data_IF_515381525084
#
_entry.id   IF_515381525084
#
_cell.length_a   1.000
_cell.length_b   1.000
_cell.length_c   1.000
_cell.angle_alpha   90.00
_cell.angle_beta   90.00
_cell.angle_gamma   90.00
#
_symmetry.space_group_name_H-M   'P 1'
#
loop_
_entity.id
_entity.type
_entity.pdbx_description
1 polymer ?
#
# COMPACT_ATOMS: atom_id res chain seq x y z
N UNK A 1 -12.07 3.89 4.29
CA UNK A 1 -13.34 4.26 5.40
C UNK A 1 -12.44 5.48 6.18
N UNK A 2 -10.76 5.55 5.95
CA UNK A 2 -10.41 6.66 6.75
C UNK A 2 -10.49 7.87 6.04
N UNK A 3 -10.90 7.83 4.60
CA UNK A 3 -11.00 9.04 3.90
C UNK A 3 -12.55 9.59 4.00
N UNK A 4 -13.28 8.88 4.33
CA UNK A 4 -14.65 8.73 4.59
C UNK A 4 -14.70 9.96 6.08
N UNK A 5 -14.48 9.28 7.11
CA UNK A 5 -14.09 10.06 8.35
C UNK A 5 -13.68 11.25 8.23
N UNK A 6 -12.27 11.36 7.13
CA UNK A 6 -11.99 12.71 6.99
C UNK A 6 -12.84 13.53 6.26
N UNK A 7 -13.62 13.33 5.52
CA UNK A 7 -14.71 14.22 4.92
C UNK A 7 -15.59 14.40 6.07
N UNK A 8 -16.08 13.65 6.56
CA UNK A 8 -17.02 14.19 7.55
C UNK A 8 -16.62 14.85 8.74
N UNK A 9 -15.27 14.64 8.93
CA UNK A 9 -14.64 15.58 10.20
C UNK A 9 -14.55 16.93 9.36
N UNK A 10 -13.94 16.63 8.55
CA UNK A 10 -13.68 18.46 7.80
C UNK A 10 -15.06 19.28 7.53
N UNK A 11 -16.27 18.60 6.72
CA UNK A 11 -17.43 19.34 7.10
C UNK A 11 -18.36 19.51 8.13
N UNK A 12 -17.78 18.23 8.98
CA UNK A 12 -18.78 18.87 10.95
C UNK A 12 -17.86 20.54 11.49
N UNK A 13 -16.68 19.88 11.15
CA UNK A 13 -15.71 21.32 11.43
C UNK A 13 -16.51 22.58 10.65
N UNK A 14 -16.18 22.88 9.60
CA UNK A 14 -16.55 23.81 8.34
C UNK A 14 -18.00 24.27 9.11
N UNK A 15 -19.01 23.14 9.29
CA UNK A 15 -20.42 23.70 9.70
C UNK A 15 -20.59 24.50 10.78
N UNK A 16 -19.48 23.70 11.89
CA UNK A 16 -20.19 24.14 13.05
C UNK A 16 -19.04 25.60 13.16
N UNK A 17 -17.96 26.14 12.49
CA UNK A 17 -17.28 26.98 12.18
C UNK A 17 -17.82 28.69 11.90
N UNK A 18 -19.07 27.89 10.23
CA UNK A 18 -19.75 28.45 9.71
C UNK A 18 -20.86 29.46 10.96
N UNK A 19 -21.60 28.50 11.42
CA UNK A 19 -22.49 28.72 12.69
C UNK A 19 -22.02 30.50 13.92
N UNK A 20 -20.39 29.49 14.06
CA UNK A 20 -19.72 30.28 15.50
C UNK A 20 -19.96 31.94 14.77
N UNK A 21 -19.30 31.50 13.58
CA UNK A 21 -18.79 33.01 12.50
C UNK A 21 -20.08 34.36 12.54
N UNK A 22 -21.63 33.54 12.10
CA UNK A 22 -22.73 34.06 11.97
C UNK A 22 -23.24 34.33 13.58
N UNK A 23 -23.11 33.49 14.59
CA UNK A 23 -22.88 34.53 15.56
C UNK A 23 -22.19 35.57 16.36
N UNK A 24 -20.95 35.58 16.11
CA UNK A 24 -20.11 37.07 15.91
C UNK A 24 -20.33 37.82 15.57
N UNK A 25 -21.29 37.54 13.71
CA UNK A 25 -21.66 38.86 12.95
C UNK A 25 -22.63 39.38 13.63
N UNK A 26 -23.95 38.52 14.49
CA UNK A 26 -25.10 38.74 14.74
C UNK A 26 -24.41 39.80 16.19
N UNK A 27 -23.85 38.88 16.98
CA UNK A 27 -23.67 39.82 17.91
C UNK A 27 -22.79 41.18 17.92
N UNK A 28 -21.83 41.12 16.89
CA UNK A 28 -21.05 42.51 16.53
C UNK A 28 -22.39 43.28 15.76
N UNK A 29 -23.43 43.11 15.05
CA UNK A 29 -24.60 44.20 14.67
C UNK A 29 -25.37 44.35 15.67
N UNK A 30 -25.79 43.70 16.38
CA UNK A 30 -26.58 43.70 17.94
C UNK A 30 -25.69 44.78 18.99
N UNK A 31 -25.13 44.83 19.10
CA UNK A 31 -24.37 45.44 19.65
C UNK A 31 -24.01 46.88 18.93
N UNK A 32 -23.86 47.18 18.01
CA UNK A 32 -24.09 48.26 17.47
C UNK A 32 -24.88 49.15 16.70
N UNK A 33 -25.91 48.22 17.03
CA UNK A 33 -27.40 49.01 17.19
C UNK A 33 -28.16 49.16 18.38
N UNK A 34 -27.34 48.97 19.23
CA UNK A 34 -27.67 49.45 20.90
C UNK A 34 -26.98 50.41 21.28
N UNK A 35 -25.74 50.76 20.87
CA UNK A 35 -24.92 51.94 21.22
C UNK A 35 -25.71 53.31 20.12
N UNK A 36 -25.89 52.48 18.62
CA UNK A 36 -26.51 53.72 17.89
C UNK A 36 -27.86 54.37 18.75
N UNK A 37 -28.58 53.20 19.15
CA UNK A 37 -29.97 53.48 19.86
C UNK A 37 -30.05 54.32 21.32
N UNK A 38 -28.74 54.15 21.59
CA UNK A 38 -28.42 55.20 23.19
C UNK A 38 -27.86 56.54 23.01
N UNK A 39 -27.11 56.72 21.67
CA UNK A 39 -26.79 57.74 21.12
C UNK A 39 -27.98 58.41 20.70
N UNK A 40 -28.62 58.05 20.00
CA UNK A 40 -30.34 58.24 19.76
C UNK A 40 -31.00 59.06 20.74
N UNK A 41 -31.08 58.20 21.82
CA UNK A 41 -31.95 58.60 23.35
C UNK A 41 -31.28 59.73 23.96
N UNK A 42 -30.26 59.88 23.86
CA UNK A 42 -29.09 61.36 24.83
C UNK A 42 -29.09 62.41 23.79
N UNK A 43 -29.69 62.17 22.24
CA UNK A 43 -30.21 63.08 21.20
C UNK A 43 -31.06 64.09 21.43
N UNK A 44 -32.02 62.80 22.06
CA UNK A 44 -33.90 63.37 21.72
C UNK A 44 -33.86 63.62 23.13
N UNK A 45 -33.04 63.57 24.49
CA UNK A 45 -32.87 64.27 25.73
C UNK A 45 -32.32 65.27 25.66
N UNK A 46 -31.63 65.59 24.67
CA UNK A 46 -30.72 67.12 24.79
C UNK A 46 -31.63 67.97 23.95
N UNK A 47 -32.45 67.39 22.64
CA UNK A 47 -33.24 68.66 22.29
C UNK A 47 -34.61 68.78 23.16
N UNK A 48 -35.35 67.70 23.78
CA UNK A 48 -35.86 68.42 25.00
C UNK A 48 -35.55 69.21 25.91
N UNK A 49 -33.96 68.92 26.35
CA UNK A 49 -33.95 70.16 27.14
C UNK A 49 -34.08 71.71 26.78
N UNK A 50 -33.59 71.57 25.39
CA UNK A 50 -33.04 73.01 25.08
C UNK A 50 -34.21 73.88 24.56
N UNK A 51 -35.70 72.52 24.38
CA UNK A 51 -36.70 73.45 23.94
C UNK A 51 -37.34 73.40 25.49
N UNK A 52 -37.15 73.59 26.53
CA UNK A 52 -37.44 73.80 27.32
C UNK A 52 -37.43 75.14 27.98
N UNK A 53 -36.33 76.22 27.15
CA UNK A 53 -36.26 77.36 27.20
C UNK A 53 -36.99 78.45 26.39
N UNK A 54 -37.46 77.79 25.26
CA UNK A 54 -38.38 78.68 24.47
C UNK A 54 -40.37 78.13 25.35
N UNK A 55 -40.64 79.21 25.32
CA UNK A 55 -41.78 79.35 25.69
C UNK A 55 -43.16 78.93 24.71
N UNK A 56 -43.19 77.72 24.07
CA UNK A 56 -43.83 77.01 23.81
C UNK A 56 -44.88 76.61 24.05
N UNK A 57 -46.60 76.27 23.78
CA UNK A 57 -47.38 75.37 25.06
C UNK A 57 -47.84 74.43 24.86
N UNK A 58 -48.73 73.86 25.43
CA UNK A 58 -48.68 72.47 26.14
C UNK A 58 -48.93 71.61 25.19
N UNK A 59 -49.68 71.93 23.77
CA UNK A 59 -49.96 70.68 23.28
C UNK A 59 -48.23 69.81 22.21
N UNK A 60 -47.34 70.90 22.16
CA UNK A 60 -46.07 70.43 22.02
C UNK A 60 -45.35 69.60 22.97
N UNK A 61 -45.70 69.35 24.30
CA UNK A 61 -45.17 68.66 25.48
C UNK A 61 -45.31 67.61 25.48
N UNK A 62 -46.93 67.18 24.99
CA UNK A 62 -47.43 65.78 24.61
C UNK A 62 -46.51 64.61 23.85
N UNK A 63 -46.63 65.38 22.32
CA UNK A 63 -45.53 65.13 21.25
C UNK A 63 -44.19 64.96 21.79
N UNK A 64 -43.77 65.42 22.16
CA UNK A 64 -42.14 65.54 22.73
C UNK A 64 -42.15 63.71 23.72
N UNK A 65 -43.34 64.34 25.06
CA UNK A 65 -42.81 62.82 25.82
C UNK A 65 -42.88 61.66 25.29
N UNK A 66 -44.02 61.49 24.29
CA UNK A 66 -44.23 60.46 23.24
C UNK A 66 -43.16 60.03 22.81
N UNK A 67 -42.07 61.14 21.59
CA UNK A 67 -40.70 60.78 21.26
C UNK A 67 -39.58 60.06 22.11
N UNK A 68 -39.63 60.83 23.46
CA UNK A 68 -38.51 60.70 24.74
C UNK A 68 -39.16 58.83 25.01
N UNK A 69 -40.37 58.58 25.00
CA UNK A 69 -40.55 57.15 25.50
C UNK A 69 -40.12 56.46 24.35
N UNK A 70 -40.71 56.76 23.47
CA UNK A 70 -40.05 55.36 21.71
C UNK A 70 -38.55 55.23 21.57
N UNK A 71 -38.05 56.62 21.99
CA UNK A 71 -36.79 56.18 21.37
C UNK A 71 -35.86 55.18 23.19
N UNK A 72 -36.95 55.84 24.09
CA UNK A 72 -36.62 54.49 25.24
C UNK A 72 -36.86 53.08 25.05
N UNK A 73 -37.81 52.81 24.87
CA UNK A 73 -38.36 51.58 24.42
C UNK A 73 -37.63 50.72 23.21
N UNK A 74 -37.16 51.75 22.20
CA UNK A 74 -36.02 51.29 21.09
C UNK A 74 -34.93 50.72 21.66
N UNK A 75 -33.82 51.32 22.55
CA UNK A 75 -32.74 51.18 23.64
C UNK A 75 -33.20 49.82 24.47
N UNK A 76 -34.48 49.81 25.13
CA UNK A 76 -34.81 48.55 25.81
C UNK A 76 -34.91 47.01 24.61
N UNK A 77 -35.24 47.06 23.50
CA UNK A 77 -35.71 46.40 22.84
C UNK A 77 -34.36 46.19 22.36
N UNK A 78 -33.51 46.63 21.76
CA UNK A 78 -32.01 46.58 21.28
C UNK A 78 -30.94 46.44 22.61
N UNK A 79 -31.11 46.23 23.67
CA UNK A 79 -30.75 46.24 24.80
C UNK A 79 -30.54 44.39 24.84
N UNK A 80 -31.81 44.23 24.56
CA UNK A 80 -32.90 42.20 24.84
C UNK A 80 -31.94 41.89 24.12
N UNK A 81 -31.73 42.37 22.48
CA UNK A 81 -31.57 41.61 21.06
C UNK A 81 -30.03 41.22 21.53
N UNK A 82 -29.25 42.29 21.70
CA UNK A 82 -27.79 42.58 22.09
C UNK A 82 -27.64 41.40 23.08
N UNK A 83 -28.31 41.43 24.21
CA UNK A 83 -27.84 40.28 25.35
C UNK A 83 -28.44 38.96 25.16
N UNK A 84 -28.98 39.15 24.08
CA UNK A 84 -29.55 37.40 23.58
C UNK A 84 -28.10 37.18 22.52
N UNK A 85 -28.00 38.15 21.91
CA UNK A 85 -26.94 37.69 20.83
C UNK A 85 -25.30 37.45 21.78
N UNK A 86 -25.22 37.73 22.85
CA UNK A 86 -23.79 36.91 23.78
C UNK A 86 -24.39 35.63 24.33
N UNK A 87 -25.99 35.68 24.58
CA UNK A 87 -25.99 34.55 25.22
C UNK A 87 -25.80 33.40 24.03
N UNK A 88 -26.07 33.67 22.49
CA UNK A 88 -25.82 32.58 21.29
C UNK A 88 -24.88 32.89 21.16
N UNK A 89 -23.93 33.84 21.01
CA UNK A 89 -22.22 33.51 20.65
C UNK A 89 -21.53 32.37 21.73
N UNK A 90 -21.99 32.49 22.87
CA UNK A 90 -21.49 31.71 23.68
C UNK A 90 -21.91 30.00 23.94
N UNK A 91 -23.12 30.04 23.69
CA UNK A 91 -23.75 28.91 23.21
C UNK A 91 -22.66 28.14 21.98
N UNK A 92 -22.47 28.74 20.57
CA UNK A 92 -21.89 28.31 19.59
C UNK A 92 -20.60 28.37 19.66
N UNK A 93 -19.85 29.03 20.83
CA UNK A 93 -18.54 28.55 21.52
C UNK A 93 -18.28 27.60 22.11
N UNK A 94 -19.10 27.23 22.90
CA UNK A 94 -19.07 26.11 23.78
C UNK A 94 -19.64 24.85 23.05
N UNK A 95 -20.30 24.78 21.88
CA UNK A 95 -20.62 24.11 20.74
C UNK A 95 -19.79 23.51 19.81
N UNK A 96 -18.65 25.13 19.37
CA UNK A 96 -17.48 24.57 18.81
C UNK A 96 -16.24 23.57 19.39
N UNK A 97 -15.92 24.09 20.37
CA UNK A 97 -15.32 23.20 21.75
C UNK A 97 -15.96 21.83 21.88
N UNK A 98 -16.65 21.67 21.67
CA UNK A 98 -17.54 20.15 22.07
C UNK A 98 -17.36 19.65 21.02
N UNK A 99 -17.24 19.78 19.69
CA UNK A 99 -17.08 19.26 18.24
C UNK A 99 -15.72 19.19 17.83
N UNK A 100 -14.53 19.69 18.28
CA UNK A 100 -13.56 19.95 18.17
C UNK A 100 -12.99 18.97 18.87
N UNK A 101 -13.37 18.61 20.33
CA UNK A 101 -13.03 17.45 21.23
C UNK A 101 -12.97 16.24 20.70
N UNK A 102 -14.84 16.19 20.30
CA UNK A 102 -15.41 14.95 19.28
C UNK A 102 -14.12 14.33 18.24
N UNK A 103 -13.80 15.31 17.44
CA UNK A 103 -13.34 15.40 16.23
C UNK A 103 -11.54 14.80 16.34
N UNK A 104 -10.77 15.57 17.86
CA UNK A 104 -9.76 15.34 17.95
C UNK A 104 -9.42 13.96 18.32
N UNK A 105 -10.60 13.79 19.33
CA UNK A 105 -10.60 12.26 20.14
C UNK A 105 -10.79 10.94 19.13
N UNK A 106 -12.21 11.33 18.05
CA UNK A 106 -11.98 10.34 17.26
C UNK A 106 -10.75 10.18 16.18
N UNK A 107 -9.76 11.26 15.84
CA UNK A 107 -8.63 11.03 14.88
C UNK A 107 -7.49 10.51 15.44
N UNK A 108 -7.67 10.27 16.91
CA UNK A 108 -6.50 10.05 17.45
C UNK A 108 -6.72 8.18 17.41
N UNK A 109 -7.96 8.07 18.08
CA UNK A 109 -8.60 6.48 17.27
C UNK A 109 -8.07 5.83 16.04
N UNK A 110 -8.84 6.69 15.30
CA UNK A 110 -8.09 6.35 13.95
C UNK A 110 -6.72 5.94 13.92
N UNK A 111 -5.89 6.76 14.27
CA UNK A 111 -4.44 6.83 14.30
C UNK A 111 -3.82 5.52 14.81
N UNK A 112 -4.31 5.65 16.04
CA UNK A 112 -4.18 4.14 16.92
C UNK A 112 -4.45 3.28 15.59
N UNK A 113 -5.70 2.77 15.12
CA UNK A 113 -5.68 1.68 14.52
C UNK A 113 -5.01 1.64 13.63
N UNK A 114 -4.84 2.59 12.73
CA UNK A 114 -3.75 2.71 11.62
C UNK A 114 -2.29 2.22 11.88
N UNK A 115 -1.61 2.54 13.18
CA UNK A 115 -0.99 2.28 13.91
C UNK A 115 -0.94 0.54 14.29
N UNK A 116 -2.06 -0.31 14.72
CA UNK A 116 -1.71 -1.41 15.25
C UNK A 116 -2.08 -2.25 13.91
N UNK A 117 -3.09 -1.70 12.88
CA UNK A 117 -2.23 -2.51 11.44
C UNK A 117 -1.34 -2.90 10.85
N UNK A 118 -0.98 -1.67 10.87
CA UNK A 118 0.50 -1.62 10.31
C UNK A 118 1.64 -1.90 11.15
N UNK A 119 1.46 -2.40 12.51
CA UNK A 119 1.99 -3.32 13.40
C UNK A 119 1.81 -4.47 12.89
N UNK A 120 0.58 -5.20 12.82
CA UNK A 120 0.47 -6.53 12.63
C UNK A 120 0.64 -6.65 11.38
N UNK A 121 0.78 -5.93 10.60
CA UNK A 121 1.31 -5.94 8.89
C UNK A 121 2.67 -6.70 8.88
N UNK A 122 3.64 -5.44 9.62
CA UNK A 122 4.79 -5.91 9.55
C UNK A 122 5.59 -6.68 10.69
N UNK A 123 4.73 -7.27 11.28
CA UNK A 123 5.28 -8.46 12.24
C UNK A 123 4.83 -9.99 11.22
N UNK A 124 3.77 -9.80 10.72
CA UNK A 124 3.33 -10.93 9.64
C UNK A 124 4.61 -11.10 8.43
N UNK A 125 4.66 -9.82 8.06
CA UNK A 125 5.61 -10.30 6.83
C UNK A 125 7.13 -10.81 7.32
N UNK A 126 7.89 -10.22 8.06
CA UNK A 126 8.77 -10.96 9.03
C UNK A 126 8.49 -12.52 9.77
N UNK A 127 7.01 -12.82 9.65
CA UNK A 127 6.85 -14.14 10.67
C UNK A 127 7.16 -14.80 9.13
N UNK A 128 6.43 -14.99 7.91
CA UNK A 128 6.30 -15.29 6.39
C UNK A 128 7.71 -15.63 6.02
N UNK A 129 8.31 -14.72 5.63
CA UNK A 129 9.83 -14.42 5.17
C UNK A 129 10.57 -15.38 6.14
N UNK A 130 10.03 -15.48 7.23
CA UNK A 130 11.08 -16.20 8.21
C UNK A 130 11.02 -17.92 7.64
N UNK A 131 9.38 -17.68 7.90
CA UNK A 131 8.96 -19.18 7.49
C UNK A 131 9.31 -20.06 6.01
N UNK A 132 9.56 -18.84 4.69
CA UNK A 132 10.16 -19.13 3.77
C UNK A 132 11.68 -19.71 3.33
N UNK A 133 12.34 -18.96 4.24
CA UNK A 133 13.90 -18.93 4.77
C UNK A 133 13.84 -20.58 5.51
N UNK A 134 13.80 -21.04 6.27
CA UNK A 134 13.35 -22.16 6.77
C UNK A 134 13.89 -23.06 6.78
N UNK A 135 13.62 -23.29 5.02
CA UNK A 135 14.08 -24.88 4.92
C UNK A 135 14.88 -24.72 3.84
N UNK A 136 15.88 -23.54 3.67
CA UNK A 136 17.03 -23.37 2.79
C UNK A 136 18.27 -24.05 3.54
N UNK A 137 18.49 -23.97 5.09
CA UNK A 137 19.48 -24.22 5.51
C UNK A 137 19.19 -25.96 5.44
N UNK A 138 17.84 -26.46 5.97
CA UNK A 138 18.03 -27.74 5.89
C UNK A 138 18.10 -28.44 4.48
N UNK A 139 18.01 -28.07 2.99
CA UNK A 139 17.77 -27.82 1.92
C UNK A 139 19.78 -28.07 1.52
N UNK A 140 20.38 -27.02 2.24
CA UNK A 140 21.84 -27.53 2.05
C UNK A 140 22.68 -28.58 2.82
N UNK A 141 22.02 -29.15 3.90
CA UNK A 141 22.26 -30.52 4.91
C UNK A 141 21.54 -31.12 4.11
N UNK A 142 20.54 -31.68 3.88
CA UNK A 142 20.58 -32.77 3.39
C UNK A 142 20.90 -33.07 1.95
N UNK A 143 21.31 -32.30 0.77
CA UNK A 143 22.19 -31.65 -0.18
C UNK A 143 23.62 -32.49 0.36
N UNK A 144 24.63 -31.99 1.12
CA UNK A 144 25.75 -32.18 1.91
C UNK A 144 25.58 -33.58 2.40
N UNK A 145 24.94 -34.22 3.16
CA UNK A 145 24.40 -35.38 3.46
C UNK A 145 24.52 -36.57 2.23
N UNK A 146 23.88 -36.23 0.69
CA UNK A 146 24.08 -36.98 -0.16
C UNK A 146 25.31 -36.97 -1.02
N UNK A 147 26.12 -35.78 -0.85
CA UNK A 147 27.34 -35.63 -1.24
C UNK A 147 28.31 -36.65 -0.53
N UNK A 148 28.23 -36.63 0.34
CA UNK A 148 28.94 -36.66 1.69
C UNK A 148 28.97 -38.55 1.75
N UNK A 149 28.03 -39.47 1.50
CA UNK A 149 27.67 -40.81 1.14
C UNK A 149 27.63 -41.33 -0.12
N UNK A 150 28.52 -40.28 -1.17
CA UNK A 150 28.95 -41.01 -2.58
C UNK A 150 30.65 -41.46 -2.73
N UNK A 151 30.75 -42.19 -2.49
CA UNK A 151 32.07 -43.06 -2.55
C UNK A 151 33.02 -42.99 -4.13
N UNK A 152 33.87 -41.77 -3.96
CA UNK A 152 34.69 -41.87 -5.68
C UNK A 152 35.36 -43.01 -6.70
N UNK A 153 34.91 -43.28 -7.48
CA UNK A 153 34.81 -44.27 -8.62
C UNK A 153 33.58 -45.07 -8.61
N UNK A 154 32.95 -45.32 -7.83
CA UNK A 154 31.79 -46.31 -7.44
C UNK A 154 30.99 -46.09 -8.51
N UNK A 155 30.25 -44.99 -9.08
CA UNK A 155 29.48 -44.99 -10.39
C UNK A 155 30.19 -45.58 -11.61
N UNK A 156 31.41 -45.15 -12.03
CA UNK A 156 32.19 -45.71 -12.85
C UNK A 156 32.37 -47.28 -12.93
N UNK A 157 32.76 -47.70 -11.40
CA UNK A 157 32.68 -48.99 -11.32
C UNK A 157 31.21 -49.93 -11.50
N UNK A 158 30.42 -49.39 -11.07
CA UNK A 158 29.17 -49.65 -11.70
C UNK A 158 28.55 -49.73 -12.79
N UNK A 159 29.10 -48.74 -13.41
CA UNK A 159 28.94 -48.97 -14.75
C UNK A 159 29.71 -50.12 -15.32
N UNK A 160 30.93 -50.16 -15.31
CA UNK A 160 31.74 -51.16 -16.07
C UNK A 160 31.31 -52.35 -15.78
N UNK A 161 30.73 -52.62 -14.56
CA UNK A 161 29.88 -53.59 -14.19
C UNK A 161 28.93 -54.33 -15.18
N UNK A 162 28.02 -53.20 -15.02
CA UNK A 162 26.84 -52.86 -16.12
C UNK A 162 26.94 -53.33 -17.43
N UNK A 163 28.28 -53.22 -18.21
CA UNK A 163 28.54 -53.78 -19.69
C UNK A 163 28.87 -55.33 -19.36
N UNK A 164 27.93 -55.59 -20.52
CA UNK A 164 28.50 -56.78 -20.49
C UNK A 164 29.63 -57.37 -21.58
N UNK A 165 30.84 -57.76 -21.37
CA UNK A 165 31.99 -58.20 -21.55
C UNK A 165 31.73 -58.94 -22.33
N UNK A 166 32.31 -58.98 -23.73
CA UNK A 166 32.11 -60.35 -24.09
C UNK A 166 33.38 -61.01 -24.34
N UNK A 167 33.41 -62.27 -24.03
CA UNK A 167 34.94 -62.54 -23.62
C UNK A 167 35.25 -62.73 -25.12
N UNK A 168 36.73 -62.25 -25.22
CA UNK A 168 37.69 -62.06 -26.33
C UNK A 168 38.00 -63.55 -26.22
N UNK A 169 37.92 -64.33 -27.10
CA UNK A 169 39.11 -65.75 -27.45
C UNK A 169 40.11 -65.28 -27.13
N UNK A 170 41.32 -65.86 -26.11
CA UNK A 170 42.63 -65.02 -26.04
C UNK A 170 43.25 -65.49 -27.34
N UNK A 171 44.25 -64.68 -27.42
CA UNK A 171 44.95 -64.86 -29.27
C UNK A 171 46.33 -65.98 -28.45
N UNK A 172 45.44 -67.14 -28.90
CA UNK A 172 46.30 -68.30 -28.61
C UNK A 172 47.45 -68.15 -29.78
N UNK A 173 49.33 -68.02 -29.19
CA UNK A 173 50.31 -67.70 -30.05
C UNK A 173 51.01 -68.84 -30.31
N UNK A 174 50.51 -69.45 -31.16
CA UNK A 174 51.20 -70.90 -31.33
C UNK A 174 52.31 -70.61 -32.61
N UNK A 175 53.19 -71.48 -32.35
CA UNK A 175 54.83 -71.76 -33.52
C UNK A 175 53.96 -71.93 -34.78
N UNK A 176 53.87 -71.27 -35.96
CA UNK A 176 53.89 -71.81 -37.36
C UNK A 176 55.36 -72.36 -37.94
N UNK A 177 55.00 -73.57 -37.41
CA UNK A 177 56.30 -74.11 -38.53
C UNK A 177 56.35 -73.94 -39.72
N UNK A 178 57.44 -73.46 -40.43
CA UNK A 178 57.45 -73.26 -41.98
C UNK A 178 57.65 -74.43 -42.84
N UNK A 179 56.11 -74.59 -43.43
CA UNK A 179 55.81 -76.15 -45.00
C UNK A 179 55.70 -75.24 -46.36
N UNK A 180 56.75 -75.64 -46.88
CA UNK A 180 56.86 -75.42 -48.20
C UNK A 180 55.51 -75.67 -48.99
N UNK A 181 54.92 -74.87 -49.50
CA UNK A 181 53.60 -75.33 -50.45
C UNK A 181 53.93 -76.29 -51.66
N UNK A 182 53.67 -77.65 -51.36
CA UNK A 182 53.81 -78.72 -52.40
C UNK A 182 52.44 -78.85 -52.79
N UNK A 183 52.69 -78.97 -54.21
CA UNK A 183 51.23 -79.45 -55.03
C UNK A 183 51.28 -80.80 -54.61
N UNK A 184 50.14 -81.13 -54.80
CA UNK A 184 49.89 -82.91 -54.58
C UNK A 184 48.86 -83.03 -54.64
N UNK A 185 48.32 -84.14 -55.14
CA UNK A 185 46.26 -84.15 -56.08
C UNK A 185 45.74 -84.51 -54.70
N UNK A 186 44.23 -83.82 -54.97
CA UNK A 186 42.78 -84.37 -54.55
C UNK A 186 42.79 -85.76 -53.72
N UNK A 187 41.93 -86.10 -52.58
CA UNK A 187 41.10 -86.78 -52.26
C UNK A 187 40.16 -86.11 -51.42
N UNK A 188 38.69 -86.29 -51.85
CA UNK A 188 37.53 -85.54 -51.80
C UNK A 188 37.18 -86.12 -50.24
N UNK A 189 37.01 -85.05 -48.96
CA UNK A 189 35.97 -85.71 -48.04
C UNK A 189 35.19 -84.40 -47.50
N UNK A 190 34.17 -84.53 -47.43
CA UNK A 190 33.30 -83.36 -47.45
C UNK A 190 33.44 -82.20 -46.12
N UNK A 191 33.07 -81.15 -46.40
CA UNK A 191 32.15 -80.46 -44.82
C UNK A 191 33.20 -79.91 -43.95
N UNK A 192 33.52 -78.07 -43.96
CA UNK A 192 32.81 -77.24 -44.23
C UNK A 192 33.24 -75.74 -44.08
N UNK A 193 33.01 -75.16 -45.01
CA UNK A 193 33.64 -73.72 -45.56
C UNK A 193 34.02 -72.72 -44.24
N UNK A 194 35.32 -72.47 -43.81
CA UNK A 194 35.76 -71.55 -43.22
C UNK A 194 35.99 -70.28 -44.53
N UNK A 195 35.24 -69.81 -44.95
CA UNK A 195 35.42 -68.19 -46.09
C UNK A 195 35.37 -66.95 -44.71
N UNK A 196 36.18 -66.89 -44.33
CA UNK A 196 36.51 -65.28 -44.34
C UNK A 196 36.26 -64.40 -45.72
N UNK A 197 35.60 -63.42 -45.64
CA UNK A 197 36.20 -62.33 -46.52
C UNK A 197 36.21 -60.91 -45.34
N UNK A 198 37.79 -60.78 -45.78
CA UNK A 198 37.44 -59.42 -45.73
C UNK A 198 37.12 -58.26 -46.17
N UNK A 199 36.95 -57.56 -45.11
CA UNK A 199 36.26 -55.99 -46.49
C UNK A 199 36.24 -54.75 -45.10
N UNK A 200 37.10 -54.36 -44.90
CA UNK A 200 36.97 -52.75 -44.65
C UNK A 200 35.91 -51.90 -44.94
N UNK A 201 35.08 -51.06 -44.38
CA UNK A 201 35.12 -49.68 -45.02
C UNK A 201 34.84 -49.01 -43.81
N UNK A 202 36.39 -47.65 -43.97
CA UNK A 202 35.90 -46.15 -44.23
C UNK A 202 35.03 -45.63 -43.04
N UNK A 203 35.61 -44.69 -42.88
CA UNK A 203 34.87 -43.99 -41.52
C UNK A 203 34.28 -42.72 -42.60
N UNK A 204 33.11 -42.95 -42.33
CA UNK A 204 32.05 -41.45 -42.33
C UNK A 204 31.33 -41.02 -40.98
N UNK A 205 31.06 -39.86 -40.81
CA UNK A 205 30.23 -38.62 -40.04
C UNK A 205 28.97 -39.65 -39.67
N UNK A 206 28.66 -39.54 -38.57
CA UNK A 206 26.93 -38.61 -38.45
C UNK A 206 26.72 -38.43 -36.61
N UNK A 207 27.42 -37.15 -36.46
CA UNK A 207 26.21 -35.58 -35.75
C UNK A 207 25.42 -36.21 -34.42
N UNK A 208 26.18 -35.40 -33.49
CA UNK A 208 25.39 -34.93 -32.27
C UNK A 208 23.95 -34.09 -32.98
N UNK A 209 23.03 -34.94 -32.55
CA UNK A 209 21.84 -34.24 -32.36
C UNK A 209 21.61 -33.60 -30.65
N UNK A 210 21.97 -32.36 -30.77
CA UNK A 210 21.60 -30.99 -29.80
C UNK A 210 19.38 -31.39 -30.25
N UNK A 211 18.95 -31.03 -28.73
CA UNK A 211 17.35 -30.57 -28.91
C UNK A 211 18.05 -28.91 -28.71
N UNK A 212 17.34 -28.39 -30.57
CA UNK A 212 17.21 -27.15 -30.33
C UNK A 212 15.79 -26.82 -30.03
N UNK A 213 15.36 -26.47 -28.82
CA UNK A 213 13.85 -25.56 -28.07
C UNK A 213 14.67 -24.60 -27.01
N UNK A 214 14.13 -23.17 -26.82
CA UNK A 214 13.36 -22.38 -27.57
C UNK A 214 13.39 -21.44 -26.87
N UNK A 215 12.95 -20.10 -27.28
CA UNK A 215 12.58 -18.76 -26.12
C UNK A 215 13.55 -18.26 -25.69
N UNK A 216 14.45 -17.32 -26.21
CA UNK A 216 14.93 -15.61 -25.33
C UNK A 216 13.77 -14.99 -26.11
N UNK A 217 12.85 -14.40 -24.76
CA UNK A 217 12.43 -13.45 -25.04
C UNK A 217 13.07 -12.00 -24.41
N UNK A 218 13.66 -11.02 -25.24
CA UNK A 218 14.33 -9.68 -25.02
C UNK A 218 13.26 -9.06 -25.09
N UNK A 219 12.66 -7.83 -23.99
CA UNK A 219 12.73 -6.96 -23.58
C UNK A 219 13.45 -5.99 -23.95
N UNK A 220 13.00 -4.90 -25.32
CA UNK A 220 13.69 -3.81 -25.54
C UNK A 220 13.03 -2.69 -24.85
N UNK A 221 13.97 -1.85 -23.56
CA UNK A 221 13.35 -0.88 -23.30
C UNK A 221 14.59 0.24 -23.31
N UNK A 222 14.51 1.28 -23.92
CA UNK A 222 14.69 2.79 -23.99
C UNK A 222 15.21 3.52 -25.22
N UNK A 223 14.01 4.09 -24.90
CA UNK A 223 14.09 5.65 -25.45
C UNK A 223 12.36 6.24 -25.53
#
# INVERSE_FOLDING_TARGET
EIDKWRREFKEQWAREHRKMNEAVSALKKAKQQYFQRCDELEKAKASTAKAVDDTVGVKTLDKRRKSKDEAQTKVMETELLYRQCVSDAKIHQDELVKVKERIISHIRKLICQGDTVLKEATVNMFYYQRQQMEPIPRGYQTLEGTCRSVEPGEPYLLYILSKHRPEQPLQTFVFQEYAPLGKGNKRKTSNVRSSVPDSSPMTDDSSCRRPSDGRRTGYSDSE
#
